data_IF_138614582052
#
_entry.id   IF_138614582052
#
_cell.length_a   1.000
_cell.length_b   1.000
_cell.length_c   1.000
_cell.angle_alpha   90.00
_cell.angle_beta   90.00
_cell.angle_gamma   90.00
#
_symmetry.space_group_name_H-M   'P 1'
#
loop_
_entity.id
_entity.type
_entity.pdbx_description
1 polymer ?
#
# COMPACT_ATOMS: atom_id res chain seq x y z
N UNK A 1 15.16 21.34 8.35
CA UNK A 1 15.55 20.55 8.78
C UNK A 1 15.51 19.48 8.00
N UNK A 2 16.13 18.64 6.58
CA UNK A 2 15.67 17.89 5.88
C UNK A 2 14.26 17.40 5.83
N UNK A 3 14.14 17.91 4.13
CA UNK A 3 13.36 17.53 2.85
C UNK A 3 14.22 15.40 3.50
N UNK A 4 12.91 13.89 3.82
CA UNK A 4 13.58 13.18 3.28
C UNK A 4 13.43 12.68 1.64
N UNK A 5 14.48 12.40 1.42
CA UNK A 5 14.47 11.91 -0.19
C UNK A 5 13.36 10.28 0.02
N UNK A 6 11.63 10.75 -0.20
CA UNK A 6 11.37 9.28 -0.55
C UNK A 6 11.93 8.76 -1.97
N UNK A 7 12.60 7.73 -1.83
CA UNK A 7 12.96 7.25 -2.70
C UNK A 7 11.82 6.47 -3.37
N UNK A 8 11.50 7.36 -4.57
CA UNK A 8 9.91 7.22 -5.58
C UNK A 8 10.14 5.85 -6.03
N UNK A 9 9.62 4.58 -5.11
CA UNK A 9 9.03 3.59 -6.40
C UNK A 9 8.68 3.69 -7.74
N UNK A 10 9.41 3.71 -8.51
CA UNK A 10 9.02 4.02 -10.04
C UNK A 10 8.62 2.96 -10.49
N UNK A 11 7.03 3.12 -11.03
CA UNK A 11 6.58 2.63 -11.74
C UNK A 11 6.72 2.15 -13.74
N UNK A 12 6.96 0.88 -14.01
CA UNK A 12 7.82 1.15 -14.97
C UNK A 12 6.24 0.35 -15.88
N UNK A 13 5.84 1.17 -16.52
CA UNK A 13 4.72 0.85 -17.74
C UNK A 13 4.87 -0.26 -18.69
N UNK A 14 4.67 -0.61 -18.86
CA UNK A 14 4.41 -2.05 -19.70
C UNK A 14 3.45 -2.53 -20.33
N UNK A 15 2.82 -1.32 -21.64
CA UNK A 15 1.90 -1.65 -22.28
C UNK A 15 1.89 -2.62 -22.96
N UNK A 16 1.18 -3.76 -22.36
CA UNK A 16 0.25 -5.12 -23.23
C UNK A 16 -1.20 -4.69 -23.24
N UNK A 17 -1.30 -4.69 -24.59
CA UNK A 17 -2.78 -4.58 -25.31
C UNK A 17 -3.76 -5.27 -24.33
N UNK A 18 -4.59 -4.91 -23.99
CA UNK A 18 -5.90 -5.66 -23.22
C UNK A 18 -5.78 -6.19 -21.42
N UNK A 19 -4.46 -5.74 -20.38
CA UNK A 19 -4.96 -5.66 -19.25
C UNK A 19 -3.77 -4.40 -18.51
N UNK A 20 -4.85 -3.49 -17.79
CA UNK A 20 -4.17 -2.24 -17.61
C UNK A 20 -3.43 -2.77 -16.27
N UNK A 21 -2.24 -3.49 -16.20
CA UNK A 21 -1.63 -3.73 -14.99
C UNK A 21 0.18 -3.54 -15.35
N UNK A 22 0.60 -2.73 -14.33
CA UNK A 22 1.94 -2.16 -14.21
C UNK A 22 2.92 -3.43 -13.09
N UNK A 23 3.64 -3.39 -13.41
CA UNK A 23 4.83 -4.25 -12.86
C UNK A 23 5.69 -2.82 -12.36
N UNK A 24 5.94 -3.32 -11.01
CA UNK A 24 6.34 -2.57 -9.55
C UNK A 24 8.02 -3.27 -9.30
N UNK A 25 8.63 -2.57 -9.05
CA UNK A 25 10.14 -2.83 -8.73
C UNK A 25 10.40 -4.36 -8.02
N UNK A 26 8.83 -4.40 -7.33
CA UNK A 26 9.02 -5.49 -6.19
C UNK A 26 8.46 -6.81 -7.27
N UNK A 27 8.23 -6.12 -8.50
CA UNK A 27 7.87 -7.77 -9.50
C UNK A 27 6.42 -7.63 -9.89
N UNK A 28 5.70 -7.34 -9.00
CA UNK A 28 4.11 -7.01 -8.52
C UNK A 28 3.52 -6.61 -9.86
N UNK A 29 2.21 -7.27 -10.34
CA UNK A 29 1.45 -6.91 -10.93
C UNK A 29 0.44 -5.82 -10.52
N UNK A 30 0.32 -4.38 -10.72
CA UNK A 30 -0.24 -3.67 -9.89
C UNK A 30 -1.50 -2.92 -10.93
N UNK A 31 -2.49 -4.11 -10.46
CA UNK A 31 -4.27 -3.34 -11.38
C UNK A 31 -4.33 -1.76 -10.81
N UNK A 32 -4.99 -1.37 -11.71
CA UNK A 32 -5.63 0.12 -11.00
C UNK A 32 -6.21 0.15 -10.32
N UNK A 33 -6.69 1.20 -9.71
CA UNK A 33 -8.11 0.79 -8.33
C UNK A 33 -8.35 2.40 -8.10
N UNK A 34 -9.74 2.49 -7.59
CA UNK A 34 -10.57 3.26 -8.29
C UNK A 34 -10.44 4.34 -6.79
N UNK A 35 -10.97 5.25 -6.46
CA UNK A 35 -10.88 5.93 -5.24
C UNK A 35 -12.27 5.38 -4.10
N UNK A 36 -11.56 5.00 -2.94
CA UNK A 36 -12.52 4.89 -1.62
C UNK A 36 -12.70 2.94 -1.53
N UNK A 37 -12.17 2.46 -2.83
CA UNK A 37 -11.75 1.32 -3.14
C UNK A 37 -10.93 0.21 -1.78
N UNK A 38 -11.30 -0.82 -1.45
CA UNK A 38 -10.70 -1.62 -0.11
C UNK A 38 -10.44 -2.61 -0.47
N UNK A 39 -9.39 -3.25 0.23
CA UNK A 39 -9.40 -4.47 -0.05
C UNK A 39 -8.39 -5.45 0.77
N UNK A 40 -7.73 -6.91 0.77
CA UNK A 40 -6.71 -7.49 1.59
C UNK A 40 -5.55 -8.14 0.89
N UNK A 41 -4.65 -8.10 1.29
CA UNK A 41 -3.17 -8.87 0.99
C UNK A 41 -2.66 -8.32 -0.05
N UNK A 42 -1.91 -9.39 -1.21
CA UNK A 42 -1.24 -8.96 -2.35
C UNK A 42 -2.47 -7.99 -3.26
N UNK A 43 -1.98 -6.99 -4.14
CA UNK A 43 -0.37 -6.60 -4.10
C UNK A 43 -0.38 -5.40 -3.42
N UNK A 44 -1.73 -5.16 -2.73
CA UNK A 44 -1.05 -3.63 -1.59
C UNK A 44 -1.25 -3.84 -0.67
N UNK A 45 -1.11 -4.58 0.31
CA UNK A 45 -1.03 -5.63 1.54
C UNK A 45 -0.24 -6.26 1.61
N UNK A 46 0.81 -6.67 2.74
CA UNK A 46 1.37 -8.11 3.01
C UNK A 46 0.32 -9.09 3.17
N UNK A 47 0.47 -10.31 3.21
CA UNK A 47 -0.04 -11.93 3.26
C UNK A 47 0.69 -12.53 4.04
N UNK A 48 0.17 -13.51 5.01
CA UNK A 48 0.97 -14.30 5.42
C UNK A 48 1.73 -13.80 6.97
N UNK A 49 1.85 -12.65 7.46
CA UNK A 49 2.52 -12.04 8.06
C UNK A 49 1.47 -11.38 9.51
N UNK A 50 1.49 -11.72 10.71
CA UNK A 50 2.66 -12.59 11.11
C UNK A 50 2.00 -13.69 11.16
N UNK A 51 1.36 -13.85 11.37
CA UNK A 51 0.76 -15.81 10.78
C UNK A 51 0.84 -15.92 8.94
N UNK A 52 0.47 -16.94 8.81
CA UNK A 52 0.62 -17.88 7.95
C UNK A 52 -0.76 -17.58 6.31
N UNK A 53 -2.10 -17.62 7.97
CA UNK A 53 -3.24 -16.90 7.38
C UNK A 53 -3.69 -15.66 7.20
N UNK A 54 -2.97 -14.22 7.39
CA UNK A 54 -2.97 -13.49 7.63
C UNK A 54 -2.98 -12.49 7.19
N UNK A 55 -3.88 -11.67 6.73
CA UNK A 55 -4.17 -10.83 5.36
C UNK A 55 -4.84 -8.92 6.01
N UNK A 56 -3.33 -8.57 5.52
CA UNK A 56 -4.10 -7.05 6.23
C UNK A 56 -4.85 -6.42 4.94
N UNK A 57 -5.40 -5.28 5.33
CA UNK A 57 -6.00 -4.81 4.54
C UNK A 57 -5.76 -3.38 4.16
N UNK A 58 -6.22 -3.25 2.78
CA UNK A 58 -6.03 -1.65 2.33
C UNK A 58 -7.06 -0.88 1.94
N UNK A 59 -6.77 0.35 2.07
CA UNK A 59 -7.69 1.38 1.24
C UNK A 59 -7.40 2.59 0.71
N UNK A 60 -7.57 2.91 -0.30
CA UNK A 60 -7.36 4.16 -1.17
C UNK A 60 -8.13 5.22 -0.39
N UNK A 61 -7.58 6.67 -0.74
CA UNK A 61 -8.47 7.86 -0.19
C UNK A 61 -8.70 8.63 -1.91
N UNK A 62 -9.24 9.79 -1.31
CA UNK A 62 -10.03 10.46 -2.54
C UNK A 62 -8.89 11.51 -2.99
N UNK A 63 -7.75 11.33 -2.86
CA UNK A 63 -6.30 12.23 -3.07
C UNK A 63 -5.48 11.30 -4.16
N UNK A 64 -5.98 11.05 -5.53
CA UNK A 64 -4.79 10.79 -6.81
C UNK A 64 -3.70 11.89 -6.55
N UNK A 65 -2.43 11.87 -6.80
CA UNK A 65 -0.98 12.54 -7.61
C UNK A 65 -1.70 12.64 -8.71
N UNK A 66 -1.07 13.94 -9.33
CA UNK A 66 -0.89 14.29 -10.68
C UNK A 66 -0.26 13.59 -11.40
N UNK A 67 0.72 12.04 -11.01
CA UNK A 67 0.89 11.12 -11.05
C UNK A 67 0.42 9.74 -11.60
N UNK A 68 -1.21 10.11 -10.85
CA UNK A 68 -2.05 8.92 -11.15
C UNK A 68 -1.85 7.54 -10.07
N UNK A 69 -1.36 8.50 -8.66
CA UNK A 69 -1.11 7.25 -7.74
C UNK A 69 -2.01 7.74 -6.20
N UNK A 70 -2.56 6.98 -5.61
CA UNK A 70 -2.70 7.60 -4.34
C UNK A 70 -1.83 7.81 -3.28
N UNK A 71 -1.60 9.19 -3.00
CA UNK A 71 -0.48 9.75 -2.14
C UNK A 71 -1.07 9.19 -0.49
N UNK A 72 -1.90 8.92 -0.40
CA UNK A 72 -2.42 8.58 1.06
C UNK A 72 -3.28 7.10 0.99
N UNK A 73 -2.53 5.69 1.00
CA UNK A 73 -3.19 4.60 1.06
C UNK A 73 -3.57 4.26 2.62
N UNK A 74 -4.35 3.22 3.51
CA UNK A 74 -4.30 3.23 4.57
C UNK A 74 -4.05 1.85 4.07
N UNK A 75 -3.41 1.14 5.83
CA UNK A 75 -2.54 -0.27 5.75
C UNK A 75 -3.52 -0.85 6.73
N UNK A 76 -4.52 -1.40 7.14
CA UNK A 76 -5.19 -2.22 7.91
C UNK A 76 -4.52 -3.29 8.80
N UNK A 77 -4.37 -3.91 10.30
CA UNK A 77 -4.16 -4.72 10.79
C UNK A 77 -5.15 -5.78 9.93
N UNK A 78 -4.94 -7.18 10.27
CA UNK A 78 -5.50 -8.22 10.17
C UNK A 78 -6.54 -8.32 11.03
N UNK A 79 -7.57 -8.89 10.64
CA UNK A 79 -9.10 -8.56 11.18
C UNK A 79 -9.14 -8.91 12.72
N UNK A 80 -8.57 -10.23 13.11
CA UNK A 80 -8.63 -10.53 14.17
C UNK A 80 -7.25 -10.17 15.40
N UNK A 81 -6.49 -9.01 14.88
CA UNK A 81 -6.37 -8.25 15.56
C UNK A 81 -6.23 -6.67 15.37
N UNK A 82 -7.42 -6.44 14.95
CA UNK A 82 -8.12 -5.07 15.29
C UNK A 82 -9.19 -5.30 15.97
N UNK A 83 -8.58 -3.92 17.29
CA UNK A 83 -9.27 -4.02 18.56
C UNK A 83 -11.17 -3.83 17.88
N UNK A 84 -11.58 -4.39 18.57
CA UNK A 84 -12.74 -4.30 18.38
C UNK A 84 -13.98 -2.90 18.61
N UNK A 85 -13.76 -2.30 19.49
CA UNK A 85 -13.96 -1.01 19.88
C UNK A 85 -13.83 -0.10 20.09
N UNK A 86 -12.56 0.40 19.24
CA UNK A 86 -12.36 2.12 18.51
C UNK A 86 -11.80 2.57 17.19
N UNK A 87 -11.50 1.08 16.14
CA UNK A 87 -11.37 1.62 14.86
C UNK A 87 -10.17 2.56 14.59
N UNK A 88 -9.93 3.43 15.53
CA UNK A 88 -8.40 3.70 15.48
C UNK A 88 -7.40 4.06 15.59
N UNK A 89 -7.34 2.43 16.15
CA UNK A 89 -5.82 2.01 16.62
C UNK A 89 -5.54 0.94 15.26
N UNK A 90 -6.48 0.63 13.89
CA UNK A 90 -6.28 -0.54 13.53
C UNK A 90 -5.63 -0.18 12.06
N UNK A 91 -5.38 1.55 11.52
CA UNK A 91 -5.84 2.10 10.40
C UNK A 91 -3.86 2.80 10.53
N UNK A 92 -3.17 2.72 9.64
CA UNK A 92 -1.73 3.12 9.22
C UNK A 92 -2.13 3.65 8.36
N UNK A 93 -1.69 5.72 8.22
CA UNK A 93 -1.81 6.25 6.78
C UNK A 93 -0.50 6.82 6.44
N UNK A 94 0.58 6.02 7.05
CA UNK A 94 2.13 6.16 6.42
C UNK A 94 2.97 5.00 6.65
N UNK A 95 3.77 4.95 5.89
CA UNK A 95 5.16 3.56 6.06
C UNK A 95 5.68 3.94 7.56
N UNK A 96 6.08 4.66 7.74
CA UNK A 96 6.41 5.01 9.27
C UNK A 96 5.62 5.09 10.64
N UNK A 97 4.12 5.31 9.90
CA UNK A 97 3.40 4.83 11.44
C UNK A 97 3.56 3.36 11.69
N UNK A 98 3.69 2.41 10.59
CA UNK A 98 3.48 0.67 10.46
C UNK A 98 5.28 0.29 10.85
N UNK A 99 5.91 1.40 10.64
CA UNK A 99 7.29 0.93 10.84
C UNK A 99 7.25 0.98 12.48
N UNK A 100 7.26 2.04 13.06
CA UNK A 100 7.37 2.14 14.19
C UNK A 100 6.10 1.46 15.40
N UNK A 101 4.73 0.83 14.76
CA UNK A 101 3.92 -0.25 14.93
C UNK A 101 4.55 -1.65 15.44
N UNK A 102 5.74 -1.78 14.21
CA UNK A 102 6.12 -3.69 13.99
C UNK A 102 7.39 -3.27 14.71
N UNK A 103 8.14 -2.52 14.71
CA UNK A 103 9.59 -2.56 15.71
C UNK A 103 9.10 -2.31 17.54
N UNK A 104 7.68 -1.85 17.47
CA UNK A 104 7.42 -1.93 18.92
C UNK A 104 6.74 -3.12 19.42
N UNK A 105 6.17 -4.00 18.55
CA UNK A 105 5.65 -5.64 18.68
C UNK A 105 6.38 -6.58 18.58
N UNK A 106 7.57 -6.49 17.14
CA UNK A 106 8.20 -7.49 16.49
C UNK A 106 9.73 -7.29 16.82
N UNK A 107 9.93 -7.31 17.68
CA UNK A 107 11.69 -7.11 18.02
C UNK A 107 12.32 -8.16 16.95
N UNK A 108 13.10 -7.22 16.59
CA UNK A 108 14.33 -7.82 15.47
C UNK A 108 13.85 -8.50 14.13
N UNK A 109 12.33 -7.87 13.65
CA UNK A 109 11.70 -8.28 12.56
C UNK A 109 12.76 -7.53 11.25
N UNK A 110 12.52 -8.33 10.23
CA UNK A 110 13.02 -7.59 8.92
C UNK A 110 12.26 -6.75 8.49
N UNK A 111 11.85 -5.12 8.67
CA UNK A 111 10.98 -4.15 8.40
C UNK A 111 11.45 -3.87 6.69
N UNK A 112 12.57 -4.02 6.03
CA UNK A 112 13.05 -4.19 5.11
C UNK A 112 12.17 -5.36 4.02
N UNK A 113 11.99 -6.54 4.82
CA UNK A 113 11.89 -7.74 3.91
C UNK A 113 10.09 -7.32 3.96
N UNK A 114 9.37 -6.83 5.18
CA UNK A 114 8.24 -6.72 5.00
C UNK A 114 7.59 -5.92 3.85
N UNK A 115 8.18 -4.45 3.81
CA UNK A 115 7.87 -3.84 2.49
C UNK A 115 7.42 -3.95 1.64
N UNK A 116 9.01 -5.02 0.95
CA UNK A 116 9.13 -5.17 -0.62
C UNK A 116 8.53 -6.46 -0.52
N UNK A 117 7.54 -7.03 0.77
CA UNK A 117 6.41 -8.21 0.22
C UNK A 117 5.32 -7.64 -0.46
N UNK A 118 5.30 -6.26 -0.64
CA UNK A 118 3.95 -5.55 -1.43
C UNK A 118 4.49 -4.17 -1.70
N UNK A 119 3.64 -3.87 -2.69
CA UNK A 119 3.20 -2.58 -3.17
C UNK A 119 2.79 -1.47 -2.39
N UNK A 120 3.30 -0.39 -1.58
CA UNK A 120 2.53 0.50 -1.14
C UNK A 120 1.82 1.94 -1.81
N UNK A 121 2.69 1.74 -2.13
CA UNK A 121 1.60 2.83 -3.38
C UNK A 121 0.69 1.73 -4.78
N UNK A 122 -0.58 2.54 -4.69
CA UNK A 122 -1.69 1.79 -5.56
C UNK A 122 -2.09 2.74 -6.37
N UNK A 123 -1.71 2.27 -8.28
CA UNK A 123 -2.19 3.20 -9.58
C UNK A 123 -3.60 3.37 -9.00
N UNK A 124 -3.92 5.02 -9.19
CA UNK A 124 -5.03 5.29 -9.89
C UNK A 124 -5.55 4.75 -10.97
N UNK A 125 -6.98 4.31 -11.10
CA UNK A 125 -8.00 4.60 -12.37
C UNK A 125 -8.58 5.46 -12.73
N UNK A 126 -8.34 6.99 -12.26
CA UNK A 126 -8.40 8.40 -12.39
C UNK A 126 -7.32 8.15 -14.07
N UNK A 127 -7.90 8.39 -14.79
CA UNK A 127 -7.14 8.67 -15.76
C UNK A 127 -7.10 9.90 -15.49
N UNK A 128 -5.87 10.92 -16.08
CA UNK A 128 -5.21 12.25 -16.34
C UNK A 128 -6.55 12.60 -17.14
N UNK A 129 -7.38 13.74 -16.15
CA UNK A 129 -7.49 14.94 -16.78
C UNK A 129 -7.19 15.45 -17.64
N UNK A 130 -6.59 15.14 -19.17
CA UNK A 130 -6.04 15.85 -20.06
C UNK A 130 -6.62 17.22 -19.71
N UNK A 131 -6.12 18.30 -19.34
CA UNK A 131 -6.26 19.48 -19.04
C UNK A 131 -5.86 20.38 -20.53
N UNK A 132 -6.95 20.17 -21.56
CA UNK A 132 -7.28 20.83 -22.63
C UNK A 132 -7.05 22.45 -22.71
#
# INVERSE_FOLDING_TARGET
ISAKEEVGESLALVVDNESSSTINQTGLQLGLVSEYEYGEGLPYAPMGWPNVRDKWGWRTVRRATNLGTFKDSYLYLPEHFQALKDGKKNAFRSKTSVKKYLQSKYLGMDIDQFFSSFSWMIPSNQSQAQKV
#
